data_IF_458272060154
#
_entry.id   IF_458272060154
#
_cell.length_a   1.000
_cell.length_b   1.000
_cell.length_c   1.000
_cell.angle_alpha   90.00
_cell.angle_beta   90.00
_cell.angle_gamma   90.00
#
_symmetry.space_group_name_H-M   'P 1'
#
loop_
_entity.id
_entity.type
_entity.pdbx_description
1 polymer ?
#
# COMPACT_ATOMS: atom_id res chain seq x y z
N UNK A 1 -34.67 -1.40 -0.86
CA UNK A 1 -34.04 -2.59 -1.13
C UNK A 1 -33.12 -2.69 0.39
N UNK A 2 -33.67 -3.46 1.30
CA UNK A 2 -33.34 -3.78 2.65
C UNK A 2 -32.10 -3.88 2.37
N UNK A 3 -30.96 -3.18 3.14
CA UNK A 3 -29.70 -3.43 3.14
C UNK A 3 -29.30 -4.25 4.66
N UNK A 4 -28.35 -5.72 4.02
CA UNK A 4 -28.46 -6.73 5.28
C UNK A 4 -27.55 -5.46 6.46
N UNK A 5 -28.21 -5.49 7.53
CA UNK A 5 -27.78 -5.09 8.40
C UNK A 5 -26.82 -5.83 9.54
N UNK A 6 -26.62 -7.16 9.22
CA UNK A 6 -25.75 -8.25 9.52
C UNK A 6 -24.14 -7.79 8.81
N UNK A 7 -24.26 -7.32 7.90
CA UNK A 7 -22.82 -6.95 7.40
C UNK A 7 -22.30 -5.80 7.84
N UNK A 8 -23.13 -4.63 8.22
CA UNK A 8 -22.25 -3.03 8.83
C UNK A 8 -21.33 -3.56 9.91
N UNK A 9 -21.16 -4.13 10.73
CA UNK A 9 -20.15 -4.68 11.16
C UNK A 9 -18.52 -4.72 10.67
N UNK A 10 -18.71 -5.19 9.08
CA UNK A 10 -17.76 -5.24 8.06
C UNK A 10 -16.82 -3.80 8.18
N UNK A 11 -16.97 -2.70 8.15
CA UNK A 11 -16.64 -1.63 8.32
C UNK A 11 -15.67 -2.14 9.69
N UNK A 12 -13.79 -2.20 9.79
CA UNK A 12 -13.04 -2.29 10.62
C UNK A 12 -13.68 -1.65 11.75
N UNK A 13 -13.73 -1.60 12.69
CA UNK A 13 -14.37 -0.83 13.99
C UNK A 13 -12.74 0.02 14.23
N UNK A 14 -12.65 0.91 14.44
CA UNK A 14 -11.74 2.07 14.78
C UNK A 14 -11.59 1.84 16.20
N UNK A 15 -12.36 1.43 16.85
CA UNK A 15 -11.93 0.91 18.45
C UNK A 15 -11.79 -0.23 19.07
N UNK A 16 -11.75 -1.09 17.80
CA UNK A 16 -11.91 -2.47 18.23
C UNK A 16 -10.64 -2.91 18.38
N UNK A 17 -10.18 -3.61 19.73
CA UNK A 17 -8.96 -4.00 19.49
C UNK A 17 -8.46 -4.95 18.59
N UNK A 18 -7.19 -4.54 17.66
CA UNK A 18 -6.54 -5.72 16.70
C UNK A 18 -5.21 -5.81 17.43
N UNK A 19 -4.76 -7.76 17.73
CA UNK A 19 -3.66 -7.48 18.34
C UNK A 19 -2.87 -7.33 16.69
N UNK A 20 -1.90 -6.75 17.26
CA UNK A 20 -0.47 -6.35 16.48
C UNK A 20 0.33 -7.39 16.33
N UNK A 21 0.47 -8.04 15.23
CA UNK A 21 1.75 -9.23 14.96
C UNK A 21 2.38 -9.01 14.41
N UNK A 22 2.67 -7.58 13.64
CA UNK A 22 3.54 -7.76 13.07
C UNK A 22 4.80 -5.84 13.42
N UNK A 23 6.14 -5.96 12.91
CA UNK A 23 6.72 -4.72 13.31
C UNK A 23 6.96 -3.74 12.02
N UNK A 24 6.25 -2.81 11.69
CA UNK A 24 6.19 -2.26 10.45
C UNK A 24 7.37 -0.93 10.83
N UNK A 25 8.12 -1.35 9.75
CA UNK A 25 9.45 -0.25 9.51
C UNK A 25 9.25 0.66 7.91
N UNK A 26 9.70 1.55 8.48
CA UNK A 26 10.48 2.41 7.32
C UNK A 26 11.43 2.22 7.07
N UNK A 27 12.40 2.06 5.73
CA UNK A 27 13.35 1.99 5.48
C UNK A 27 14.00 3.48 4.99
N UNK A 28 14.87 3.80 5.63
CA UNK A 28 15.61 4.54 5.55
C UNK A 28 16.74 4.57 3.92
N UNK A 29 16.62 5.27 3.02
CA UNK A 29 17.45 5.26 1.99
C UNK A 29 18.38 4.45 1.99
N UNK A 30 19.52 4.82 2.87
CA UNK A 30 20.91 4.18 2.65
C UNK A 30 20.78 3.00 3.34
N UNK A 31 19.83 2.18 3.34
CA UNK A 31 19.78 0.57 3.79
C UNK A 31 18.94 0.04 2.97
N UNK A 32 18.69 0.86 1.81
CA UNK A 32 17.73 -0.27 0.69
C UNK A 32 18.43 -0.85 -0.22
N UNK A 33 19.57 -0.36 -0.78
CA UNK A 33 20.38 -1.46 -1.33
C UNK A 33 20.83 -2.92 -0.55
N UNK A 34 20.91 -2.92 0.64
CA UNK A 34 21.48 -4.09 1.13
C UNK A 34 19.95 -5.01 1.47
N UNK A 35 18.82 -4.57 1.34
CA UNK A 35 17.45 -5.27 1.43
C UNK A 35 17.10 -5.38 0.60
N UNK A 36 17.39 -5.09 -0.80
CA UNK A 36 16.53 -4.83 -2.41
C UNK A 36 16.79 -6.29 -2.78
N UNK A 37 17.28 -7.06 -2.48
CA UNK A 37 17.53 -8.48 -3.22
C UNK A 37 16.32 -9.19 -2.54
N UNK A 38 16.06 -9.05 -1.71
CA UNK A 38 14.91 -9.97 -0.93
C UNK A 38 13.43 -8.82 -1.26
N UNK A 39 13.77 -7.78 -1.11
CA UNK A 39 12.80 -6.59 -1.21
C UNK A 39 11.92 -7.11 -2.51
N UNK A 40 12.46 -7.00 -3.56
CA UNK A 40 12.08 -7.11 -5.20
C UNK A 40 11.37 -8.31 -5.57
N UNK A 41 11.55 -9.54 -4.95
CA UNK A 41 10.58 -10.64 -4.80
C UNK A 41 9.34 -10.53 -4.68
N UNK A 42 9.23 -9.52 -3.28
CA UNK A 42 7.73 -9.44 -2.63
C UNK A 42 7.16 -8.72 -3.81
N UNK A 43 7.88 -7.42 -4.24
CA UNK A 43 7.27 -6.66 -5.28
C UNK A 43 6.67 -7.06 -6.21
N UNK A 44 7.51 -7.91 -7.08
CA UNK A 44 7.69 -8.06 -8.63
C UNK A 44 6.37 -8.43 -9.16
N UNK A 45 5.15 -9.09 -8.37
CA UNK A 45 4.18 -9.74 -9.00
C UNK A 45 3.68 -8.06 -8.86
N UNK A 46 3.87 -7.50 -7.80
CA UNK A 46 2.48 -6.03 -7.96
C UNK A 46 2.93 -5.19 -9.18
N UNK A 47 4.39 -4.92 -9.24
CA UNK A 47 4.68 -4.32 -10.34
C UNK A 47 4.37 -4.65 -11.78
N UNK A 48 4.26 -6.38 -11.80
CA UNK A 48 3.99 -6.34 -13.00
C UNK A 48 2.53 -6.48 -13.20
N UNK A 49 2.00 -6.38 -12.68
CA UNK A 49 0.36 -5.90 -12.81
C UNK A 49 0.23 -4.09 -12.89
N UNK A 50 1.07 -4.01 -13.21
CA UNK A 50 1.04 -2.20 -13.83
C UNK A 50 0.53 -1.82 -14.98
N UNK A 51 0.60 -3.03 -16.46
CA UNK A 51 0.33 -2.80 -17.43
C UNK A 51 1.13 -2.10 -18.21
N UNK A 52 2.44 -2.18 -17.60
CA UNK A 52 4.01 -1.10 -18.05
C UNK A 52 4.10 0.33 -17.73
N UNK A 53 3.12 0.55 -17.14
CA UNK A 53 3.27 1.91 -15.98
C UNK A 53 4.77 1.73 -14.98
N UNK A 54 5.01 0.80 -14.90
CA UNK A 54 6.38 0.98 -13.44
C UNK A 54 6.96 -0.92 -14.06
N UNK A 55 8.54 -0.38 -13.65
CA UNK A 55 8.99 -1.43 -13.68
C UNK A 55 9.86 -1.86 -12.60
N UNK A 56 10.78 -2.96 -12.07
CA UNK A 56 11.59 -2.86 -11.00
C UNK A 56 12.45 -1.94 -10.77
N UNK A 57 12.93 -1.61 -12.10
CA UNK A 57 14.45 -0.55 -12.16
C UNK A 57 13.86 0.59 -11.57
N UNK A 58 12.46 1.50 -12.34
CA UNK A 58 12.38 2.10 -11.97
C UNK A 58 11.68 2.65 -10.55
N UNK A 59 10.99 1.52 -10.08
CA UNK A 59 10.57 1.38 -8.63
C UNK A 59 11.93 1.75 -7.24
N UNK A 60 13.16 0.90 -7.77
CA UNK A 60 14.22 0.68 -7.14
C UNK A 60 15.04 2.70 -7.61
N UNK A 61 14.64 3.09 -7.98
CA UNK A 61 15.67 4.35 -8.45
C UNK A 61 14.71 5.21 -7.75
N UNK A 62 13.07 5.03 -7.79
CA UNK A 62 12.34 6.16 -6.98
C UNK A 62 12.19 6.27 -5.47
N UNK A 63 12.51 4.48 -5.16
CA UNK A 63 12.97 4.57 -3.68
C UNK A 63 13.83 4.99 -2.87
N UNK A 64 15.48 4.68 -4.18
CA UNK A 64 16.66 5.78 -3.09
C UNK A 64 16.35 7.12 -3.45
N UNK A 65 15.90 7.38 -4.75
CA UNK A 65 15.55 8.75 -4.31
C UNK A 65 14.65 9.67 -3.80
N UNK A 66 14.29 9.02 -2.62
CA UNK A 66 13.05 9.13 -1.71
C UNK A 66 12.10 9.81 -2.19
N UNK A 67 11.35 9.65 -3.71
CA UNK A 67 10.18 9.64 -4.30
C UNK A 67 8.94 8.87 -4.14
N UNK A 68 9.08 7.80 -3.58
CA UNK A 68 9.06 6.77 -2.70
C UNK A 68 9.37 6.10 -1.46
N UNK A 69 8.56 5.60 -0.74
CA UNK A 69 9.18 5.54 0.87
C UNK A 69 8.94 3.46 0.60
N UNK A 70 9.98 2.90 1.41
CA UNK A 70 9.36 1.83 1.67
C UNK A 70 9.26 0.71 2.86
N UNK A 71 8.43 0.12 2.74
CA UNK A 71 8.03 0.07 4.15
C UNK A 71 7.98 -1.69 4.03
N UNK A 72 8.41 -2.12 5.62
CA UNK A 72 8.51 -3.82 5.37
C UNK A 72 7.67 -4.09 6.92
N UNK A 73 7.18 -4.88 7.26
CA UNK A 73 6.64 -6.00 7.98
C UNK A 73 7.07 -7.02 8.35
N UNK A 74 7.68 -7.34 9.40
CA UNK A 74 8.29 -8.06 10.19
C UNK A 74 7.56 -9.02 10.89
N UNK A 75 7.77 -9.95 11.02
CA UNK A 75 6.71 -10.88 11.73
C UNK A 75 7.81 -11.14 13.03
N UNK A 76 7.13 -11.89 14.05
CA UNK A 76 7.84 -12.37 15.40
C UNK A 76 9.34 -12.71 15.38
N UNK A 77 9.59 -13.69 14.24
CA UNK A 77 11.33 -14.10 14.19
C UNK A 77 11.62 -12.77 13.22
N UNK A 78 11.54 -12.06 12.98
CA UNK A 78 12.34 -11.02 12.36
C UNK A 78 12.40 -11.49 10.65
N UNK A 79 11.55 -12.15 10.27
CA UNK A 79 11.37 -12.50 8.52
C UNK A 79 10.38 -11.29 8.26
N UNK A 80 11.03 -10.72 7.11
CA UNK A 80 9.83 -9.95 5.92
C UNK A 80 9.20 -10.71 5.58
N UNK A 81 7.22 -10.46 6.03
CA UNK A 81 6.09 -11.36 5.19
C UNK A 81 5.57 -10.16 4.49
N UNK A 82 5.90 -9.12 4.57
CA UNK A 82 4.92 -8.30 3.53
C UNK A 82 5.97 -7.03 3.18
N UNK A 83 6.08 -6.32 2.24
CA UNK A 83 6.48 -5.11 1.39
C UNK A 83 5.24 -4.24 1.13
N UNK A 84 5.48 -3.22 1.33
CA UNK A 84 4.62 -1.91 1.15
C UNK A 84 5.44 -0.87 0.53
N UNK A 85 4.71 0.21 -0.61
CA UNK A 85 5.58 1.08 -1.00
C UNK A 85 4.49 2.59 -1.06
N UNK A 86 5.21 3.81 -1.06
CA UNK A 86 3.90 4.84 -0.91
C UNK A 86 4.51 6.12 -1.49
N UNK A 87 3.43 6.92 -1.67
CA UNK A 87 4.49 8.29 -2.06
C UNK A 87 3.40 9.55 -1.32
N UNK A 88 3.93 10.75 -1.64
CA UNK A 88 3.46 11.87 -1.16
C UNK A 88 3.00 12.21 -2.56
N UNK A 89 1.64 12.95 -2.91
CA UNK A 89 1.42 13.11 -3.80
C UNK A 89 0.50 14.44 -3.70
N UNK A 90 1.69 15.70 -4.39
CA UNK A 90 1.01 16.60 -4.19
C UNK A 90 -0.22 17.84 -5.43
N UNK A 91 -1.40 17.27 -4.91
CA UNK A 91 -2.64 17.91 -5.86
C UNK A 91 -2.39 19.80 -5.66
N UNK A 92 -2.79 20.69 -6.34
CA UNK A 92 -2.87 22.11 -6.55
C UNK A 92 -3.87 22.18 -5.33
N UNK A 93 -5.44 21.48 -4.89
CA UNK A 93 -5.69 21.88 -3.51
C UNK A 93 -5.74 20.54 -2.58
N UNK A 94 -4.96 19.53 -2.37
CA UNK A 94 -5.09 18.48 -1.75
C UNK A 94 -3.91 17.29 -1.68
N UNK A 95 -3.17 16.96 -0.58
CA UNK A 95 -1.93 16.12 -0.70
C UNK A 95 -2.54 14.47 -0.18
N UNK A 96 -2.06 13.70 -0.71
CA UNK A 96 -2.46 12.54 -0.24
C UNK A 96 -1.26 11.51 -0.38
N UNK A 97 -1.43 10.71 0.33
CA UNK A 97 -0.29 9.79 0.83
C UNK A 97 -0.43 8.46 -0.16
N UNK A 98 -0.23 7.88 -1.82
CA UNK A 98 -0.47 7.04 -2.26
C UNK A 98 0.38 5.81 -1.84
N UNK A 99 -0.99 4.77 -2.03
CA UNK A 99 -0.40 3.05 -1.79
C UNK A 99 0.45 2.84 -3.00
N UNK A 100 1.68 2.85 -3.34
CA UNK A 100 1.63 2.44 -5.04
C UNK A 100 1.16 0.72 -4.64
N UNK A 101 2.23 -0.16 -3.94
CA UNK A 101 2.59 -1.40 -4.30
C UNK A 101 2.43 -2.26 -2.72
N UNK A 102 1.78 -3.36 -2.73
CA UNK A 102 2.10 -4.25 -1.72
C UNK A 102 1.94 -5.27 -1.97
N UNK A 103 2.87 -6.18 -1.37
CA UNK A 103 3.15 -7.49 -1.62
C UNK A 103 3.81 -8.40 -0.42
N UNK A 104 3.67 -9.73 -0.87
CA UNK A 104 4.04 -10.68 0.52
C UNK A 104 3.45 -11.82 0.63
N UNK A 105 3.71 -12.62 1.83
CA UNK A 105 2.41 -14.20 2.57
C UNK A 105 1.87 -13.30 3.29
N UNK A 106 0.89 -13.95 3.66
CA UNK A 106 0.17 -13.77 4.97
C UNK A 106 -0.37 -12.45 4.60
N UNK A 107 -0.75 -11.99 3.37
CA UNK A 107 -1.31 -10.38 3.69
C UNK A 107 -1.93 -9.88 4.72
N UNK A 108 -3.46 -10.91 5.04
CA UNK A 108 -4.50 -10.77 6.11
C UNK A 108 -3.62 -10.62 7.33
N UNK A 109 -2.51 -11.27 7.75
CA UNK A 109 -1.75 -10.83 9.12
C UNK A 109 -1.28 -9.52 9.29
N UNK A 110 -0.72 -8.79 7.77
CA UNK A 110 0.24 -8.39 8.78
C UNK A 110 0.35 -6.42 7.65
N UNK A 111 -1.14 -6.58 6.91
CA UNK A 111 -1.64 -5.56 6.09
C UNK A 111 -2.01 -4.12 6.95
N UNK A 112 -3.19 -5.14 8.02
CA UNK A 112 -3.51 -3.92 8.91
C UNK A 112 -2.70 -3.21 9.56
N UNK A 113 -1.46 -3.56 10.16
CA UNK A 113 -0.49 -3.23 11.08
C UNK A 113 0.13 -1.93 9.73
N UNK A 114 0.35 -2.32 8.82
CA UNK A 114 1.06 -1.65 7.97
C UNK A 114 0.14 -0.57 7.49
N UNK A 115 -1.06 -0.54 7.41
CA UNK A 115 -1.94 0.85 7.20
C UNK A 115 -2.04 1.40 8.10
N UNK A 116 -2.03 0.78 9.33
CA UNK A 116 -2.42 1.86 10.69
C UNK A 116 -0.79 2.91 10.52
N UNK A 117 0.13 2.26 10.45
CA UNK A 117 1.49 3.17 10.24
C UNK A 117 1.64 4.01 9.08
N UNK A 118 1.18 4.03 7.84
CA UNK A 118 0.73 4.76 6.97
C UNK A 118 -0.61 5.79 7.25
N UNK A 119 -1.50 5.69 7.96
CA UNK A 119 -2.67 6.44 8.42
C UNK A 119 -1.65 7.95 9.54
N UNK A 120 -0.61 7.22 10.61
CA UNK A 120 -0.09 7.76 11.14
C UNK A 120 1.09 9.03 10.25
N UNK A 121 1.95 7.87 9.12
CA UNK A 121 2.25 8.82 8.41
C UNK A 121 2.03 9.72 7.65
N UNK A 122 0.46 9.56 7.15
CA UNK A 122 0.09 10.46 6.31
C UNK A 122 -0.17 12.17 6.97
N UNK A 123 -0.71 11.59 8.17
CA UNK A 123 -1.34 12.22 9.37
C UNK A 123 0.23 13.25 9.86
N UNK A 124 0.99 13.14 10.06
CA UNK A 124 2.06 13.75 10.31
C UNK A 124 3.10 14.20 9.17
N UNK A 125 2.70 14.21 7.91
CA UNK A 125 2.81 14.89 7.11
C UNK A 125 1.72 15.52 6.36
N UNK A 126 1.15 15.93 7.30
CA UNK A 126 0.24 17.21 6.38
C UNK A 126 -0.80 16.54 5.66
N UNK A 127 -0.85 14.98 5.49
CA UNK A 127 -1.59 14.77 4.24
C UNK A 127 -3.32 14.73 4.40
N UNK A 128 -4.32 15.39 3.46
CA UNK A 128 -5.71 15.36 3.69
C UNK A 128 -6.33 14.34 3.38
N UNK A 129 -5.59 12.87 3.02
CA UNK A 129 -6.15 11.26 2.77
C UNK A 129 -4.83 10.63 2.55
N UNK A 130 -5.76 9.40 2.17
CA UNK A 130 -4.47 8.14 1.51
C UNK A 130 -5.67 7.87 0.22
N UNK A 131 -4.71 7.62 -0.67
CA UNK A 131 -5.43 6.84 -1.86
C UNK A 131 -4.67 5.90 -2.35
N UNK A 132 -5.12 5.14 -3.01
CA UNK A 132 -4.74 3.45 -3.56
C UNK A 132 -5.42 3.55 -5.38
N UNK A 133 -4.46 2.60 -5.96
CA UNK A 133 -4.60 1.99 -7.25
C UNK A 133 -5.09 0.69 -6.80
N UNK A 134 -5.91 0.05 -6.69
CA UNK A 134 -5.88 -1.21 -6.17
C UNK A 134 -6.87 -1.89 -7.65
N UNK A 135 -6.57 -3.36 -7.85
CA UNK A 135 -7.13 -4.34 -8.41
C UNK A 135 -8.87 -4.28 -7.84
N UNK A 136 -10.06 -4.67 -8.75
CA UNK A 136 -11.17 -4.39 -7.98
C UNK A 136 -11.16 -5.57 -6.52
N UNK A 137 -10.50 -6.81 -6.78
CA UNK A 137 -10.57 -7.43 -5.48
C UNK A 137 -9.95 -7.22 -4.28
N UNK A 138 -9.26 -5.99 -3.89
CA UNK A 138 -9.09 -5.22 -2.99
C UNK A 138 -10.14 -4.54 -2.54
N UNK A 139 -10.84 -4.33 -3.49
CA UNK A 139 -12.29 -3.40 -2.57
C UNK A 139 -12.87 -3.82 -1.57
N UNK A 140 -13.06 -5.01 -0.91
CA UNK A 140 -13.63 -5.40 0.23
C UNK A 140 -12.65 -4.88 1.32
N UNK A 141 -11.27 -5.08 1.04
CA UNK A 141 -10.63 -4.63 2.39
C UNK A 141 -10.55 -3.17 2.50
N UNK A 142 -10.51 -2.15 1.42
CA UNK A 142 -10.41 -0.87 1.03
C UNK A 142 -11.76 -0.46 1.76
N UNK A 143 -12.98 -0.92 1.34
CA UNK A 143 -14.36 -0.42 2.08
C UNK A 143 -14.54 -0.96 3.71
N UNK A 144 -13.74 -1.55 3.97
CA UNK A 144 -13.52 -2.24 5.31
C UNK A 144 -12.87 -1.09 6.14
N UNK A 145 -11.98 -0.46 5.39
CA UNK A 145 -10.97 0.44 6.32
C UNK A 145 -11.50 1.84 6.00
N UNK A 146 -12.56 2.32 5.28
CA UNK A 146 -13.58 3.81 5.34
C UNK A 146 -13.04 4.54 3.86
N UNK A 147 -12.46 3.03 2.96
CA UNK A 147 -12.19 3.64 1.37
C UNK A 147 -13.13 3.88 0.76
N UNK A 148 -12.96 5.11 -0.07
CA UNK A 148 -13.89 5.28 -1.24
C UNK A 148 -13.95 4.73 -2.55
N UNK A 149 -14.53 4.54 -3.67
CA UNK A 149 -14.04 4.85 -5.17
C UNK A 149 -13.95 6.31 -5.31
N UNK A 150 -13.33 6.72 -5.60
CA UNK A 150 -13.54 7.96 -6.09
C UNK A 150 -13.41 8.09 -7.77
N UNK A 151 -12.29 7.43 -8.36
CA UNK A 151 -12.35 7.39 -9.72
C UNK A 151 -12.15 5.32 -10.32
N UNK A 152 -12.53 5.66 -11.78
CA UNK A 152 -12.15 4.38 -12.66
C UNK A 152 -11.14 4.48 -13.71
N UNK A 153 -9.79 4.25 -13.79
CA UNK A 153 -8.99 4.63 -15.09
C UNK A 153 -9.70 3.81 -16.05
N UNK A 154 -9.88 4.34 -17.23
CA UNK A 154 -10.01 3.64 -18.38
C UNK A 154 -8.93 3.83 -19.17
N UNK A 155 -8.56 2.41 -20.29
CA UNK A 155 -7.09 3.01 -20.76
C UNK A 155 -7.80 2.53 -22.39
N UNK A 156 -7.39 3.18 -23.50
CA UNK A 156 -6.80 2.61 -24.64
C UNK A 156 -5.85 2.62 -25.32
N UNK A 157 -4.99 1.32 -25.85
CA UNK A 157 -4.45 1.22 -26.48
C UNK A 157 -4.32 1.63 -27.79
N UNK A 158 -3.12 2.75 -28.15
CA UNK A 158 -3.14 3.10 -29.69
C UNK A 158 -2.26 2.37 -30.23
N UNK A 159 -1.44 1.37 -30.50
CA UNK A 159 -1.26 0.62 -31.12
C UNK A 159 -0.69 -0.50 -30.61
N UNK A 160 -0.64 -2.30 -31.29
CA UNK A 160 -0.14 -2.84 -31.26
C UNK A 160 0.64 -3.52 -30.89
N UNK A 161 1.96 -2.89 -31.25
CA UNK A 161 3.37 -3.15 -30.52
C UNK A 161 3.61 -3.42 -29.06
#
# INVERSE_FOLDING_TARGET
ELRDISREPRVKPKNAPRKVTHTITLVPAGYVNSLWFEVRDFLGPAVARTKGRWNMEYLHAAILNEHQHLWLAFDQDNKIDGVGTTEFVDYPCKRMLAIQFLGGSNFNSWVWDMVDRFNGWATDNYCDGIEATARSGFWKWLEQDGYTRSFTVFEKRLNDG
#
